data_IF_623425531640
#
_entry.id   IF_623425531640
#
_cell.length_a   1.000
_cell.length_b   1.000
_cell.length_c   1.000
_cell.angle_alpha   90.00
_cell.angle_beta   90.00
_cell.angle_gamma   90.00
#
_symmetry.space_group_name_H-M   'P 1'
#
loop_
_entity.id
_entity.type
_entity.pdbx_description
1 polymer ?
#
# COMPACT_ATOMS: atom_id res chain seq x y z
N UNK A 1 -9.34 -11.03 -1.62
CA UNK A 1 -9.82 -10.12 -2.50
C UNK A 1 -10.17 -10.83 -4.29
N UNK A 2 -8.49 -10.81 -4.39
CA UNK A 2 -7.91 -10.73 -5.83
C UNK A 2 -8.97 -12.43 -6.29
N UNK A 3 -8.78 -13.18 -5.97
CA UNK A 3 -9.18 -14.44 -6.40
C UNK A 3 -10.77 -14.57 -6.40
N UNK A 4 -11.20 -13.65 -5.64
CA UNK A 4 -12.93 -13.36 -5.97
C UNK A 4 -13.36 -12.53 -6.91
N UNK A 5 -12.49 -11.46 -7.47
CA UNK A 5 -12.27 -10.97 -8.42
C UNK A 5 -11.95 -11.71 -9.69
N UNK A 6 -11.08 -12.93 -9.77
CA UNK A 6 -10.73 -13.23 -10.94
C UNK A 6 -11.86 -14.65 -11.48
N UNK A 7 -12.27 -15.08 -10.17
CA UNK A 7 -13.45 -16.08 -10.35
C UNK A 7 -15.23 -15.32 -10.07
N UNK A 8 -15.10 -14.28 -10.22
CA UNK A 8 -16.58 -13.14 -10.88
C UNK A 8 -16.97 -13.45 -9.54
N UNK A 9 -16.75 -13.42 -8.35
CA UNK A 9 -17.60 -13.51 -7.03
C UNK A 9 -18.23 -12.15 -6.41
N UNK A 10 -16.86 -10.92 -7.15
CA UNK A 10 -17.36 -10.06 -6.98
C UNK A 10 -17.30 -9.15 -8.42
N UNK A 11 -17.92 -7.97 -8.74
CA UNK A 11 -17.48 -6.90 -10.06
C UNK A 11 -16.60 -6.01 -9.79
N UNK A 12 -16.47 -5.30 -8.57
CA UNK A 12 -15.22 -4.46 -8.72
C UNK A 12 -14.49 -4.71 -7.43
N UNK A 13 -13.17 -4.37 -7.23
CA UNK A 13 -12.59 -5.02 -5.80
C UNK A 13 -11.51 -3.28 -5.81
N UNK A 14 -10.67 -3.52 -4.99
CA UNK A 14 -9.58 -2.47 -4.47
C UNK A 14 -8.76 -3.51 -4.30
N UNK A 15 -7.77 -3.25 -4.88
CA UNK A 15 -6.23 -4.13 -4.74
C UNK A 15 -5.42 -3.33 -4.45
N UNK A 16 -4.14 -3.66 -3.86
CA UNK A 16 -2.88 -3.20 -3.79
C UNK A 16 -1.93 -3.29 -5.43
N UNK A 17 -0.95 -2.54 -5.44
CA UNK A 17 -0.59 -2.10 -7.05
C UNK A 17 -0.16 -3.47 -7.55
N UNK A 18 0.68 -4.41 -7.13
CA UNK A 18 1.46 -5.76 -7.10
C UNK A 18 0.02 -6.89 -7.07
N UNK A 19 -0.46 -6.19 -6.28
CA UNK A 19 -1.84 -7.57 -6.24
C UNK A 19 -2.55 -7.38 -7.61
N UNK A 20 -2.94 -6.37 -8.32
CA UNK A 20 -3.41 -5.98 -9.49
C UNK A 20 -2.46 -6.52 -10.43
N UNK A 21 -1.53 -6.33 -10.38
CA UNK A 21 -0.84 -6.74 -11.68
C UNK A 21 -0.69 -8.16 -11.55
N UNK A 22 -0.66 -9.16 -10.73
CA UNK A 22 -0.45 -10.61 -10.82
C UNK A 22 -2.25 -11.11 -10.79
N UNK A 23 -2.96 -10.02 -10.41
CA UNK A 23 -4.61 -10.45 -10.93
C UNK A 23 -4.46 -10.41 -12.24
N UNK A 24 -4.41 -9.37 -13.01
CA UNK A 24 -4.77 -8.91 -13.77
C UNK A 24 -3.75 -9.91 -15.10
N UNK A 25 -3.00 -10.29 -14.95
CA UNK A 25 -1.61 -11.67 -14.93
C UNK A 25 -2.35 -13.15 -15.74
N UNK A 26 -3.61 -13.34 -14.27
CA UNK A 26 -4.24 -14.51 -14.47
C UNK A 26 -5.26 -14.11 -15.13
N UNK A 27 -6.26 -12.60 -15.13
CA UNK A 27 -7.38 -12.52 -15.46
C UNK A 27 -7.41 -11.32 -16.66
N UNK A 28 -6.86 -11.53 -17.56
CA UNK A 28 -6.53 -10.45 -18.61
C UNK A 28 -7.72 -8.98 -18.93
N UNK A 29 -9.00 -9.89 -18.37
CA UNK A 29 -10.11 -9.10 -18.72
C UNK A 29 -10.42 -7.71 -17.28
N UNK A 30 -10.03 -8.30 -16.23
CA UNK A 30 -9.76 -6.72 -15.22
C UNK A 30 -9.17 -5.97 -15.55
N UNK A 31 -10.31 -4.89 -15.22
CA UNK A 31 -9.93 -2.77 -16.02
C UNK A 31 -9.73 -2.18 -14.90
N UNK A 32 -8.28 -1.31 -14.64
CA UNK A 32 -8.20 -0.33 -13.49
C UNK A 32 -8.91 0.82 -14.19
N UNK A 33 -9.71 1.42 -13.81
CA UNK A 33 -10.53 3.07 -13.80
C UNK A 33 -10.03 3.88 -12.93
N UNK A 34 -9.83 3.67 -11.70
CA UNK A 34 -10.01 4.85 -10.05
C UNK A 34 -8.73 3.88 -9.24
N UNK A 35 -8.27 5.40 -9.01
CA UNK A 35 -7.41 5.60 -7.47
C UNK A 35 -7.98 6.54 -6.64
N UNK A 36 -7.55 6.21 -5.11
CA UNK A 36 -7.43 7.55 -4.67
C UNK A 36 -6.55 8.96 -5.10
N UNK A 37 -6.98 9.98 -4.11
CA UNK A 37 -5.74 10.86 -4.38
C UNK A 37 -6.36 11.37 -3.01
N UNK A 38 -5.42 11.19 -1.96
CA UNK A 38 -5.33 10.60 -1.08
C UNK A 38 -4.97 12.38 -0.22
N UNK A 39 -5.50 12.85 1.21
CA UNK A 39 -4.73 14.16 1.53
C UNK A 39 -3.35 13.83 2.19
N UNK A 40 -2.77 14.71 2.56
CA UNK A 40 -1.19 14.28 2.99
C UNK A 40 -2.06 14.65 4.58
N UNK A 41 -0.99 13.80 4.89
CA UNK A 41 -0.58 13.36 6.19
C UNK A 41 0.83 13.45 7.25
N UNK A 42 0.81 12.33 7.84
CA UNK A 42 2.17 12.98 8.45
C UNK A 42 3.42 12.09 7.90
N UNK A 43 3.33 10.95 6.98
CA UNK A 43 3.93 10.01 6.54
C UNK A 43 3.25 10.34 4.85
N UNK A 44 1.93 10.42 4.78
CA UNK A 44 1.39 10.20 3.00
C UNK A 44 1.55 11.71 2.33
N UNK A 45 2.35 11.79 1.35
CA UNK A 45 1.83 12.48 0.53
C UNK A 45 0.79 13.18 -0.36
N UNK A 46 0.40 14.24 -0.54
CA UNK A 46 -1.29 14.51 -1.20
C UNK A 46 -0.94 14.03 -2.43
N UNK A 47 -2.27 13.76 -3.15
CA UNK A 47 -2.18 13.11 -4.53
C UNK A 47 -2.36 11.32 -4.39
N UNK A 48 -2.37 10.87 -5.64
CA UNK A 48 -2.30 9.55 -6.14
C UNK A 48 -1.57 8.53 -6.20
N UNK A 49 -0.44 8.81 -5.33
CA UNK A 49 0.95 8.03 -5.05
C UNK A 49 1.20 7.97 -3.19
N UNK A 50 1.72 6.80 -3.08
CA UNK A 50 2.19 6.34 -1.51
C UNK A 50 3.60 5.40 -1.78
N UNK A 51 4.25 5.57 -0.72
CA UNK A 51 5.54 5.32 -0.33
C UNK A 51 5.54 3.91 0.59
N UNK A 52 6.58 2.82 0.44
CA UNK A 52 7.24 1.40 1.39
C UNK A 52 7.84 2.49 2.05
N UNK A 53 7.81 2.44 3.47
CA UNK A 53 8.22 3.15 4.45
C UNK A 53 9.13 2.01 5.56
N UNK A 54 10.55 2.08 5.92
CA UNK A 54 11.00 1.07 6.66
C UNK A 54 11.09 2.38 8.35
N UNK A 55 10.17 1.37 9.18
CA UNK A 55 9.97 1.78 10.47
C UNK A 55 10.87 1.19 11.48
N UNK A 56 11.58 1.68 12.73
CA UNK A 56 11.54 1.22 13.75
C UNK A 56 11.07 1.72 15.33
N UNK A 57 11.21 0.97 16.48
CA UNK A 57 10.79 1.63 17.73
C UNK A 57 11.53 2.13 18.42
N UNK A 58 11.17 4.42 18.35
CA UNK A 58 11.81 4.94 18.73
C UNK A 58 12.44 4.53 20.42
N UNK A 59 14.20 4.91 20.78
CA UNK A 59 14.58 4.11 21.78
C UNK A 59 15.15 3.04 21.72
N UNK A 60 15.12 1.73 20.69
CA UNK A 60 15.49 1.01 20.55
C UNK A 60 17.08 0.82 20.01
N UNK A 61 17.81 0.42 19.72
CA UNK A 61 18.86 0.07 19.28
C UNK A 61 19.15 0.34 17.57
N UNK A 62 18.08 0.46 17.12
CA UNK A 62 17.62 -0.06 15.69
C UNK A 62 17.45 1.25 15.29
N UNK A 63 18.70 2.57 15.08
CA UNK A 63 18.19 3.67 14.40
C UNK A 63 18.51 4.41 13.21
N UNK A 64 19.45 3.06 12.60
CA UNK A 64 19.40 3.20 11.34
C UNK A 64 19.45 1.85 10.17
N UNK A 65 19.26 2.52 8.80
CA UNK A 65 19.35 0.75 8.14
C UNK A 65 20.19 -0.21 8.51
N UNK A 66 21.43 0.67 8.57
CA UNK A 66 23.11 -0.59 8.66
C UNK A 66 22.55 -1.18 10.05
N UNK A 67 22.24 -0.81 11.09
CA UNK A 67 21.55 -1.30 12.56
C UNK A 67 21.13 -2.35 12.78
N UNK A 68 20.07 -2.75 11.16
CA UNK A 68 18.86 -3.37 10.97
C UNK A 68 19.55 -5.18 10.65
N UNK A 69 21.13 -4.99 10.47
CA UNK A 69 21.59 -6.54 10.53
C UNK A 69 21.47 -7.70 11.38
N UNK A 70 19.86 -8.60 10.74
CA UNK A 70 20.10 -9.73 11.99
C UNK A 70 19.14 -9.20 12.89
N UNK A 71 18.31 -8.33 12.77
CA UNK A 71 17.00 -8.05 13.00
C UNK A 71 15.65 -8.86 12.24
N UNK A 72 14.74 -8.82 13.55
CA UNK A 72 13.51 -9.48 13.01
C UNK A 72 12.83 -8.39 12.24
N UNK A 73 12.21 -8.44 11.42
CA UNK A 73 11.29 -7.95 10.13
C UNK A 73 10.00 -8.08 10.04
N UNK A 74 9.12 -7.47 9.89
CA UNK A 74 7.92 -7.20 9.70
C UNK A 74 7.43 -7.10 8.41
N UNK A 75 6.42 -7.95 7.77
CA UNK A 75 6.35 -7.42 6.38
C UNK A 75 4.55 -7.92 6.03
N UNK A 76 4.12 -7.08 5.55
CA UNK A 76 2.68 -7.21 5.71
C UNK A 76 1.75 -8.58 4.86
N UNK A 77 2.17 -8.83 3.69
CA UNK A 77 1.58 -9.83 3.68
C UNK A 77 2.38 -10.25 1.91
N UNK A 78 2.55 -11.04 1.53
CA UNK A 78 3.42 -11.64 0.08
C UNK A 78 3.25 -11.13 -0.65
N UNK A 79 1.72 -10.57 -1.08
CA UNK A 79 0.91 -9.77 -2.29
C UNK A 79 1.23 -8.31 -1.65
N UNK A 80 1.79 -8.07 -0.95
CA UNK A 80 1.74 -6.45 -0.86
C UNK A 80 2.66 -6.06 -1.49
N UNK A 81 2.28 -4.66 -2.40
CA UNK A 81 3.28 -3.91 -2.65
C UNK A 81 4.36 -3.34 -1.84
N UNK A 82 3.67 -2.77 -0.88
CA UNK A 82 5.25 -1.74 0.02
C UNK A 82 5.59 -2.60 1.29
N UNK A 83 4.75 -3.79 1.73
CA UNK A 83 5.12 -4.37 3.01
C UNK A 83 5.85 -5.58 2.37
N UNK A 84 6.15 -5.70 1.09
CA UNK A 84 6.76 -7.46 0.15
C UNK A 84 7.40 -7.01 -0.86
N UNK A 85 6.95 -6.43 -1.94
CA UNK A 85 7.38 -6.55 -3.03
C UNK A 85 8.68 -5.36 -2.70
N UNK A 86 8.66 -4.07 -2.82
CA UNK A 86 9.49 -2.65 -2.56
C UNK A 86 10.57 -3.39 -1.52
N UNK A 87 10.19 -3.81 -0.53
CA UNK A 87 11.50 -4.12 0.78
C UNK A 87 12.10 -5.24 -0.42
N UNK A 88 11.89 -5.93 -0.90
CA UNK A 88 12.58 -7.41 -1.58
C UNK A 88 13.64 -6.59 -3.17
N UNK A 89 12.94 -5.82 -3.89
CA UNK A 89 13.55 -5.46 -5.37
C UNK A 89 13.87 -3.98 -5.39
N UNK A 90 13.60 -3.40 -3.85
CA UNK A 90 14.08 -1.97 -4.51
C UNK A 90 15.20 -1.22 -2.76
N UNK A 91 14.45 -1.90 -1.91
CA UNK A 91 15.37 -1.31 -0.60
C UNK A 91 16.41 -2.64 -0.30
N UNK A 92 16.62 -4.06 -0.55
CA UNK A 92 17.66 -4.72 -0.31
C UNK A 92 18.53 -4.42 -1.66
N UNK A 93 18.62 -4.24 -2.75
CA UNK A 93 19.18 -3.52 -3.67
C UNK A 93 20.20 -2.29 -3.33
N UNK A 94 19.33 -1.01 -2.80
CA UNK A 94 19.66 -0.14 -2.24
C UNK A 94 20.80 0.04 -0.97
N UNK A 95 20.67 -0.99 -0.38
CA UNK A 95 21.36 -2.05 0.70
C UNK A 95 22.72 -2.59 0.16
N UNK A 96 22.33 -3.06 -1.04
CA UNK A 96 23.93 -3.78 -1.67
C UNK A 96 23.73 -5.02 -0.91
N UNK A 97 22.47 -5.40 -0.44
CA UNK A 97 22.20 -6.71 0.23
C UNK A 97 21.04 -7.82 -0.81
N UNK A 98 21.24 -9.00 0.04
CA UNK A 98 20.24 -10.26 -0.54
C UNK A 98 19.19 -10.24 0.82
N UNK A 99 17.65 -9.34 0.60
CA UNK A 99 16.63 -9.45 1.85
C UNK A 99 16.45 -10.69 2.46
N UNK A 100 17.19 -11.90 2.35
CA UNK A 100 16.52 -13.34 2.63
C UNK A 100 17.77 -13.30 4.01
N UNK A 101 19.29 -12.52 3.44
CA UNK A 101 20.14 -12.93 4.23
C UNK A 101 20.39 -12.04 5.54
N UNK A 102 19.55 -10.41 5.13
CA UNK A 102 19.90 -9.14 5.54
C UNK A 102 19.54 -9.55 7.06
N UNK A 103 18.14 -10.30 6.80
CA UNK A 103 17.12 -10.15 8.32
C UNK A 103 17.83 -11.94 8.73
N UNK A 104 17.57 -11.78 10.13
CA UNK A 104 17.43 -12.51 11.30
C UNK A 104 15.96 -13.57 10.74
N UNK A 105 14.86 -12.85 10.58
CA UNK A 105 13.94 -13.51 10.42
C UNK A 105 13.00 -12.50 9.59
N UNK A 106 12.31 -12.95 9.01
CA UNK A 106 10.79 -11.79 8.33
C UNK A 106 9.58 -12.20 8.53
N UNK A 107 8.90 -11.83 9.18
CA UNK A 107 7.14 -12.19 9.47
C UNK A 107 6.26 -11.46 8.76
N UNK A 108 5.82 -12.61 8.29
CA UNK A 108 4.64 -12.02 7.46
C UNK A 108 3.33 -11.52 8.84
N UNK A 109 3.12 -10.07 8.80
CA UNK A 109 1.91 -9.66 10.05
C UNK A 109 0.95 -9.85 9.58
N UNK A 110 0.18 -9.90 8.32
CA UNK A 110 -1.01 -10.04 7.95
C UNK A 110 -2.01 -8.84 7.51
N UNK A 111 -0.84 -7.24 7.62
CA UNK A 111 -0.95 -6.27 7.24
C UNK A 111 -0.45 -5.22 7.92
N UNK A 112 -0.09 -4.06 7.13
CA UNK A 112 0.70 -2.72 7.79
C UNK A 112 0.43 -2.05 9.09
N UNK A 113 -1.01 -2.42 9.69
CA UNK A 113 -1.55 -1.88 10.83
C UNK A 113 -0.81 -2.63 11.80
N UNK A 114 -0.94 -4.20 11.71
CA UNK A 114 -0.26 -4.97 12.24
C UNK A 114 0.99 -4.99 12.22
N UNK A 115 1.47 -5.11 11.29
CA UNK A 115 3.01 -4.24 11.00
C UNK A 115 3.56 -3.51 12.34
N UNK A 116 2.51 -2.14 11.77
CA UNK A 116 2.92 -1.13 12.76
C UNK A 116 3.01 -1.06 14.07
N UNK A 117 1.80 -2.02 14.76
CA UNK A 117 1.51 -2.63 16.52
C UNK A 117 2.35 -3.08 16.60
N UNK A 118 3.05 -4.25 15.98
CA UNK A 118 3.97 -5.00 16.13
C UNK A 118 5.26 -4.64 16.88
N UNK A 119 5.49 -3.53 15.89
CA UNK A 119 7.27 -2.68 16.12
C UNK A 119 6.64 -1.26 17.05
N UNK A 120 5.96 -1.29 17.19
CA UNK A 120 5.21 -0.20 18.80
C UNK A 120 5.35 -0.92 19.81
N UNK A 121 4.81 -2.74 19.72
CA UNK A 121 4.79 -3.16 20.95
C UNK A 121 6.36 -3.91 21.19
N UNK A 122 6.94 -3.60 20.06
CA UNK A 122 8.55 -4.25 20.45
C UNK A 122 8.77 -5.85 19.95
N UNK A 123 7.19 -6.34 19.40
CA UNK A 123 6.97 -8.06 19.23
C UNK A 123 7.95 -8.23 18.02
N UNK A 124 8.31 -6.63 17.02
CA UNK A 124 9.29 -7.27 15.90
C UNK A 124 10.43 -5.95 16.07
N UNK A 125 11.94 -5.57 15.75
CA UNK A 125 12.35 -4.65 15.41
C UNK A 125 12.26 -3.97 14.70
N UNK A 126 11.74 -4.05 13.56
CA UNK A 126 11.83 -3.29 12.35
C UNK A 126 10.39 -3.38 11.34
N UNK A 127 9.90 -3.14 10.36
CA UNK A 127 8.67 -3.22 9.78
C UNK A 127 8.61 -2.13 8.37
N UNK A 128 8.32 -2.79 7.47
CA UNK A 128 7.57 -2.21 6.02
C UNK A 128 6.37 -1.90 6.01
N UNK A 129 5.80 -0.55 5.89
CA UNK A 129 4.27 -0.34 6.11
C UNK A 129 4.23 0.56 4.79
N UNK A 130 2.84 0.99 4.44
CA UNK A 130 2.51 1.92 3.21
C UNK A 130 2.35 2.99 4.35
N UNK A 131 2.71 4.51 3.91
CA UNK A 131 3.02 5.13 4.28
C UNK A 131 1.05 6.06 4.64
N UNK A 132 0.27 5.96 4.32
CA UNK A 132 -1.29 6.29 4.22
C UNK A 132 -1.60 5.03 4.97
N UNK A 133 -1.57 3.76 5.54
CA UNK A 133 -1.74 3.06 6.39
C UNK A 133 -0.93 2.97 7.81
N UNK A 134 0.25 3.24 7.69
CA UNK A 134 0.60 4.13 9.24
C UNK A 134 0.22 5.21 9.42
N UNK A 135 -0.25 6.14 8.55
CA UNK A 135 -0.75 7.23 9.18
C UNK A 135 -1.86 7.16 9.59
N UNK A 136 -3.44 6.15 9.24
CA UNK A 136 -4.54 5.70 9.42
C UNK A 136 -4.05 5.28 11.01
N UNK A 137 -3.39 4.77 11.07
CA UNK A 137 -3.05 3.97 12.61
C UNK A 137 -2.37 4.81 13.55
N UNK A 138 -1.72 6.12 13.19
CA UNK A 138 -1.41 7.58 13.88
C UNK A 138 -2.99 7.97 14.30
N UNK A 139 -3.89 8.11 13.40
CA UNK A 139 -4.94 8.71 13.32
C UNK A 139 -6.45 8.37 14.15
N UNK A 140 -6.08 7.09 14.58
CA UNK A 140 -6.66 6.31 15.56
C UNK A 140 -6.28 6.07 16.71
N UNK A 141 -5.32 7.35 17.07
CA UNK A 141 -4.67 7.54 18.15
C UNK A 141 -3.91 6.20 19.25
N UNK A 142 -3.94 5.34 18.23
CA UNK A 142 -3.22 3.93 18.80
C UNK A 142 -1.78 4.09 18.44
N UNK A 143 -0.82 4.99 18.34
CA UNK A 143 0.14 5.57 18.23
C UNK A 143 0.48 6.71 17.81
N UNK A 144 1.58 7.65 18.36
CA UNK A 144 2.43 8.67 17.78
C UNK A 144 3.50 8.61 16.60
N UNK A 145 3.70 9.14 15.57
CA UNK A 145 4.24 9.37 14.95
C UNK A 145 6.23 9.56 15.73
N UNK A 146 6.11 10.33 16.57
CA UNK A 146 7.08 10.10 17.81
C UNK A 146 7.69 9.01 17.91
N UNK A 147 7.14 7.95 18.19
CA UNK A 147 7.42 6.30 19.02
C UNK A 147 8.03 5.83 18.10
N UNK A 148 8.28 6.12 17.09
CA UNK A 148 9.16 5.23 15.68
C UNK A 148 10.47 6.53 15.09
N UNK A 149 11.51 5.47 14.67
CA UNK A 149 12.44 5.91 13.98
C UNK A 149 11.64 5.82 12.64
N UNK A 150 11.84 6.52 11.63
CA UNK A 150 11.61 6.58 9.97
C UNK A 150 12.77 6.40 9.28
N UNK A 151 13.14 5.28 9.14
CA UNK A 151 14.65 4.84 8.54
C UNK A 151 15.00 4.84 6.99
N UNK A 152 14.12 4.49 6.40
CA UNK A 152 13.58 4.71 4.82
C UNK A 152 12.86 5.17 4.74
N UNK A 153 12.64 5.30 3.42
CA UNK A 153 11.50 5.66 1.91
C UNK A 153 11.77 5.05 0.58
N UNK A 154 10.49 4.94 0.13
CA UNK A 154 11.11 4.48 -0.97
C UNK A 154 10.46 5.58 -2.35
N UNK A 155 11.05 5.69 -3.40
CA UNK A 155 10.23 6.50 -3.90
C UNK A 155 8.65 5.92 -4.29
N UNK A 156 7.95 7.24 -4.90
CA UNK A 156 6.36 6.85 -4.84
C UNK A 156 6.03 6.04 -5.74
N UNK A 157 5.00 5.09 -5.33
CA UNK A 157 4.03 4.36 -6.28
C UNK A 157 3.04 4.86 -6.68
N UNK A 158 2.21 4.10 -7.43
CA UNK A 158 0.80 4.44 -7.37
C UNK A 158 -0.05 4.09 -6.53
N UNK A 159 -1.31 4.48 -6.18
CA UNK A 159 -2.13 4.04 -4.87
C UNK A 159 -2.62 3.04 -5.66
N UNK A 160 -3.36 2.40 -4.73
CA UNK A 160 -4.19 0.84 -4.58
C UNK A 160 -5.09 1.13 -5.74
N UNK A 161 -5.75 0.68 -7.12
CA UNK A 161 -6.34 0.52 -7.97
C UNK A 161 -7.51 0.03 -7.58
N UNK A 162 -8.56 1.03 -8.14
CA UNK A 162 -10.14 0.28 -8.40
C UNK A 162 -10.36 -0.55 -9.92
N UNK A 163 -10.66 -1.39 -9.66
CA UNK A 163 -10.86 -2.22 -11.09
C UNK A 163 -11.99 -3.00 -10.98
N UNK A 164 -12.52 -3.09 -12.40
CA UNK A 164 -13.74 -3.85 -12.65
C UNK A 164 -13.47 -5.60 -12.81
N UNK A 165 -14.18 -6.44 -12.77
CA UNK A 165 -13.84 -7.50 -13.11
C UNK A 165 -14.50 -7.82 -14.71
N UNK A 166 -14.10 -8.60 -15.42
CA UNK A 166 -14.41 -9.13 -17.22
C UNK A 166 -15.91 -9.00 -17.09
N UNK A 167 -16.30 -9.16 -16.29
CA UNK A 167 -18.02 -10.08 -16.60
C UNK A 167 -19.25 -8.78 -16.23
N UNK A 168 -18.34 -7.63 -16.10
CA UNK A 168 -19.40 -6.22 -16.17
C UNK A 168 -19.67 -5.55 -17.28
N UNK A 169 -20.95 -5.57 -17.66
CA UNK A 169 -21.28 -4.77 -19.13
C UNK A 169 -20.51 -3.32 -18.95
N UNK A 170 -20.26 -2.93 -20.19
CA UNK A 170 -19.50 -1.41 -20.24
C UNK A 170 -19.84 -0.76 -19.85
N UNK A 171 -21.30 -0.37 -19.89
CA UNK A 171 -22.42 0.71 -19.33
C UNK A 171 -22.48 1.22 -18.00
N UNK A 172 -22.14 -0.09 -17.43
CA UNK A 172 -22.24 -0.27 -16.00
C UNK A 172 -21.21 0.31 -15.35
N UNK A 173 -19.99 -0.32 -16.05
CA UNK A 173 -18.39 0.28 -15.78
C UNK A 173 -18.45 1.81 -16.29
N UNK A 174 -19.29 2.31 -17.35
CA UNK A 174 -18.62 4.13 -17.72
C UNK A 174 -19.90 4.58 -16.43
N UNK A 175 -20.58 4.10 -16.56
CA UNK A 175 -21.99 4.84 -15.17
C UNK A 175 -20.51 4.77 -13.83
N UNK A 176 -20.38 3.54 -13.75
CA UNK A 176 -19.60 3.91 -12.28
C UNK A 176 -18.15 4.37 -12.36
N UNK A 177 -17.73 4.52 -13.27
CA UNK A 177 -15.93 5.22 -13.57
C UNK A 177 -16.76 6.65 -13.27
N UNK A 178 -17.38 7.14 -14.10
CA UNK A 178 -17.89 8.47 -14.01
C UNK A 178 -18.46 8.88 -12.74
N UNK A 179 -19.46 8.25 -12.12
CA UNK A 179 -20.15 8.12 -10.67
C UNK A 179 -18.55 8.56 -9.57
N UNK A 180 -17.55 7.63 -9.04
CA UNK A 180 -16.39 7.73 -8.84
C UNK A 180 -15.74 9.25 -9.23
N UNK A 181 -15.05 8.92 -10.27
CA UNK A 181 -14.55 10.49 -10.39
C UNK A 181 -15.58 12.43 -10.01
N UNK A 182 -16.59 11.71 -10.00
CA UNK A 182 -17.17 13.19 -9.91
C UNK A 182 -17.44 13.04 -8.40
N UNK A 183 -17.13 12.62 -7.38
CA UNK A 183 -17.60 12.13 -6.09
C UNK A 183 -16.88 13.62 -5.35
N UNK A 184 -15.75 13.96 -5.78
CA UNK A 184 -15.09 14.84 -5.17
C UNK A 184 -15.65 16.43 -5.41
N UNK A 185 -16.46 16.30 -6.65
CA UNK A 185 -17.66 17.28 -6.16
C UNK A 185 -18.65 17.29 -5.62
N UNK A 186 -19.16 16.50 -5.21
CA UNK A 186 -20.46 16.34 -4.48
C UNK A 186 -20.08 16.39 -2.87
N UNK A 187 -21.13 17.68 -2.31
CA UNK A 187 -21.01 17.72 -0.54
C UNK A 187 -21.32 16.36 0.20
N UNK A 188 -22.26 15.85 -0.52
CA UNK A 188 -23.33 14.48 -0.14
C UNK A 188 -22.19 13.35 0.19
N UNK A 189 -20.92 13.53 -0.50
CA UNK A 189 -19.51 12.62 -0.44
C UNK A 189 -18.26 12.85 0.61
N UNK A 190 -18.80 14.23 1.04
CA UNK A 190 -17.40 14.47 1.51
C UNK A 190 -16.93 13.33 2.66
N UNK A 191 -17.99 13.15 3.84
CA UNK A 191 -17.59 12.28 4.91
C UNK A 191 -17.29 11.31 4.35
N UNK A 192 -17.54 10.58 2.94
CA UNK A 192 -17.43 9.24 2.82
C UNK A 192 -15.67 9.52 2.11
N UNK A 193 -15.52 10.29 1.54
CA UNK A 193 -13.93 10.58 1.36
C UNK A 193 -13.06 11.10 2.27
N UNK A 194 -13.58 11.92 3.65
CA UNK A 194 -12.78 12.23 4.81
C UNK A 194 -12.90 10.54 5.69
N UNK A 195 -13.21 9.83 5.31
CA UNK A 195 -13.29 8.42 6.01
C UNK A 195 -12.11 8.21 5.47
N UNK A 196 -11.88 8.45 3.90
CA UNK A 196 -10.86 7.28 3.20
C UNK A 196 -9.51 8.19 3.11
N UNK A 197 -9.50 9.50 4.11
CA UNK A 197 -8.61 10.39 3.44
C UNK A 197 -7.95 11.08 2.32
N UNK A 198 -9.29 11.18 1.62
CA UNK A 198 -9.17 11.36 0.26
C UNK A 198 -9.72 12.57 -0.22
N UNK A 199 -9.44 13.26 -0.96
CA UNK A 199 -9.76 14.60 -1.31
C UNK A 199 -11.04 13.60 -2.71
N UNK A 200 -10.68 13.23 -3.61
CA UNK A 200 -11.20 12.69 -4.77
C UNK A 200 -10.64 11.44 -4.91
N UNK A 201 -11.52 10.92 -6.33
CA UNK A 201 -11.12 9.68 -6.97
C UNK A 201 -10.47 10.80 -8.22
N UNK A 202 -9.17 9.95 -9.01
CA UNK A 202 -8.40 10.21 -10.16
C UNK A 202 -8.44 8.90 -11.09
N UNK A 203 -8.90 9.26 -12.40
CA UNK A 203 -8.80 7.90 -13.34
C UNK A 203 -7.21 7.43 -13.84
N UNK A 204 -7.22 6.47 -13.61
CA UNK A 204 -6.16 5.20 -14.00
C UNK A 204 -6.24 4.58 -15.04
N UNK A 205 -4.98 3.95 -15.69
CA UNK A 205 -5.09 2.88 -16.87
C UNK A 205 -4.36 1.97 -16.08
N UNK A 206 -3.78 0.84 -17.18
CA UNK A 206 -3.20 -0.25 -16.90
C UNK A 206 -1.74 0.72 -16.87
N UNK A 207 -1.47 1.17 -18.06
CA UNK A 207 -0.15 1.93 -17.82
C UNK A 207 0.48 2.51 -16.85
N UNK A 208 -0.41 3.27 -15.74
CA UNK A 208 -0.17 3.94 -15.11
C UNK A 208 0.94 3.20 -13.55
N UNK A 209 0.17 1.71 -14.02
CA UNK A 209 1.38 0.35 -13.19
C UNK A 209 2.03 -0.28 -13.52
N UNK A 210 2.88 0.38 -14.88
CA UNK A 210 3.98 -0.47 -15.75
C UNK A 210 5.38 -0.24 -14.60
N UNK A 211 5.22 0.74 -13.58
CA UNK A 211 6.69 0.99 -12.74
C UNK A 211 6.19 -0.79 -11.67
N UNK A 212 5.01 -0.79 -11.54
CA UNK A 212 5.10 -2.48 -10.56
C UNK A 212 5.19 -3.31 -11.32
N UNK A 213 5.07 -3.48 -12.92
CA UNK A 213 5.09 -4.73 -13.45
C UNK A 213 6.55 -4.53 -13.84
N UNK A 214 7.60 -3.31 -13.67
CA UNK A 214 8.82 -3.49 -13.64
C UNK A 214 9.37 -4.02 -12.60
N UNK A 215 8.52 -3.74 -11.35
CA UNK A 215 9.83 -4.26 -10.35
C UNK A 215 9.02 -5.58 -9.88
N UNK A 216 8.04 -6.25 -10.59
CA UNK A 216 7.80 -7.69 -10.44
C UNK A 216 8.22 -8.45 -11.13
#
# INVERSE_FOLDING_TARGET
VAEALIGGFVDIAVLGPYGYITAKKKEPSITVFATYAKKKGYMQNEGPGYQSVLISKKGSKFTTEKSLKGATVGHADPGSTSGDLIPRVVWAPHMKTDADKFWKRIVYTGGHDLTTLAVYSGKIDAGFVASHRFDNVVAKGKVKLSDFNILWRSPSVPQDPFVFSGKLCKDIQDNIKKTFLELGNDAGAAKFLDNLKSSKFVAMTDKDYDVIRTLA
#
